data_IF_231227060927
#
_entry.id   IF_231227060927
#
_cell.length_a   1.000
_cell.length_b   1.000
_cell.length_c   1.000
_cell.angle_alpha   90.00
_cell.angle_beta   90.00
_cell.angle_gamma   90.00
#
_symmetry.space_group_name_H-M   'P 1'
#
loop_
_entity.id
_entity.type
_entity.pdbx_description
1 polymer ?
#
# COMPACT_ATOMS: atom_id res chain seq x y z
N UNK A 1 -36.85 5.60 -12.19
CA UNK A 1 -35.38 5.27 -12.96
C UNK A 1 -34.85 6.49 -12.21
N UNK A 2 -35.47 7.50 -11.64
CA UNK A 2 -34.51 8.49 -10.77
C UNK A 2 -34.39 8.06 -9.26
N UNK A 3 -35.10 7.27 -9.13
CA UNK A 3 -34.54 7.01 -7.38
C UNK A 3 -33.29 5.81 -7.48
N UNK A 4 -33.72 5.30 -8.31
CA UNK A 4 -32.32 3.77 -8.78
C UNK A 4 -31.38 4.54 -9.66
N UNK A 5 -31.11 5.91 -9.64
CA UNK A 5 -30.16 6.63 -9.83
C UNK A 5 -29.37 7.32 -8.82
N UNK A 6 -30.34 8.16 -7.95
CA UNK A 6 -30.01 8.15 -6.74
C UNK A 6 -29.48 7.29 -5.71
N UNK A 7 -29.94 5.96 -5.50
CA UNK A 7 -29.45 5.23 -4.98
C UNK A 7 -27.76 4.87 -5.60
N UNK A 8 -27.42 4.91 -6.75
CA UNK A 8 -26.28 4.32 -7.54
C UNK A 8 -25.48 5.34 -6.97
N UNK A 9 -25.63 6.82 -7.31
CA UNK A 9 -24.87 7.90 -6.58
C UNK A 9 -24.52 7.97 -5.91
N UNK A 10 -25.33 7.81 -4.48
CA UNK A 10 -25.16 7.50 -3.30
C UNK A 10 -24.05 6.73 -2.88
N UNK A 11 -23.80 5.73 -3.23
CA UNK A 11 -23.40 4.20 -2.98
C UNK A 11 -22.11 4.72 -3.50
N UNK A 12 -22.14 4.91 -4.84
CA UNK A 12 -20.09 5.88 -5.49
C UNK A 12 -19.67 6.72 -4.34
N UNK A 13 -20.50 7.89 -3.75
CA UNK A 13 -19.96 8.79 -2.92
C UNK A 13 -19.32 8.44 -1.80
N UNK A 14 -20.37 7.02 -1.34
CA UNK A 14 -19.60 6.54 -0.07
C UNK A 14 -18.54 5.38 -0.36
N UNK A 15 -18.28 4.66 -1.19
CA UNK A 15 -17.51 4.00 -1.83
C UNK A 15 -15.98 4.98 -1.97
N UNK A 16 -16.08 6.53 -2.52
CA UNK A 16 -15.16 7.57 -3.12
C UNK A 16 -14.70 8.42 -1.66
N UNK A 17 -15.52 7.75 -0.54
CA UNK A 17 -15.20 8.96 0.70
C UNK A 17 -14.53 7.80 1.48
N UNK A 18 -14.69 6.32 1.84
CA UNK A 18 -14.00 5.51 2.61
C UNK A 18 -12.72 5.43 2.80
N UNK A 19 -12.19 5.35 1.37
CA UNK A 19 -10.73 5.34 0.95
C UNK A 19 -10.35 6.77 1.61
N UNK A 20 -10.93 7.48 1.50
CA UNK A 20 -10.05 9.29 1.26
C UNK A 20 -10.33 9.65 2.81
N UNK A 21 -10.99 8.97 3.80
CA UNK A 21 -11.34 9.15 5.09
C UNK A 21 -10.21 7.91 5.67
N UNK A 22 -9.85 6.85 5.16
CA UNK A 22 -8.92 5.90 5.71
C UNK A 22 -7.28 6.39 5.18
N UNK A 23 -7.43 7.25 4.44
CA UNK A 23 -5.76 7.94 3.55
C UNK A 23 -6.06 9.15 4.58
N UNK A 24 -6.80 9.71 4.72
CA UNK A 24 -7.18 11.05 5.11
C UNK A 24 -6.65 10.69 7.53
N UNK A 25 -7.20 9.72 7.38
CA UNK A 25 -6.40 9.29 9.00
C UNK A 25 -5.18 9.00 9.13
N UNK A 26 -4.71 8.25 7.88
CA UNK A 26 -2.91 7.74 8.05
C UNK A 26 -2.44 8.47 7.99
N UNK A 27 -2.68 9.97 6.95
CA UNK A 27 -1.71 10.54 7.02
C UNK A 27 -1.42 11.69 8.27
N UNK A 28 -2.86 11.78 8.97
CA UNK A 28 -2.91 12.72 10.08
C UNK A 28 -1.60 11.59 11.32
N UNK A 29 -2.02 10.29 11.02
CA UNK A 29 -1.24 9.65 12.58
C UNK A 29 -0.32 9.94 12.27
N UNK A 30 0.79 9.90 10.60
CA UNK A 30 1.97 9.91 10.42
C UNK A 30 2.61 11.08 10.62
N UNK A 31 1.69 11.70 10.19
CA UNK A 31 2.24 13.68 11.05
C UNK A 31 2.41 13.77 12.06
N UNK A 32 1.28 12.72 13.18
CA UNK A 32 1.79 13.13 14.30
C UNK A 32 3.21 12.16 15.08
N UNK A 33 3.23 11.03 14.30
CA UNK A 33 4.43 10.61 14.81
C UNK A 33 5.97 11.18 14.23
N UNK A 34 5.79 11.76 13.20
CA UNK A 34 7.02 12.64 12.48
C UNK A 34 6.76 13.99 13.85
N UNK A 35 5.98 14.72 14.36
CA UNK A 35 6.33 15.67 14.98
C UNK A 35 6.91 15.03 16.51
N UNK A 36 6.22 13.82 17.28
CA UNK A 36 6.63 13.41 18.07
C UNK A 36 8.24 12.68 18.12
N UNK A 37 9.08 12.36 16.85
CA UNK A 37 10.14 12.38 16.40
C UNK A 37 10.54 13.61 16.22
N UNK A 38 10.39 14.85 16.21
CA UNK A 38 11.05 15.39 15.91
C UNK A 38 11.24 16.55 17.35
N UNK A 39 10.43 16.35 18.69
CA UNK A 39 10.36 16.28 19.87
C UNK A 39 11.50 15.29 20.65
N UNK A 40 11.45 14.50 20.32
CA UNK A 40 12.47 13.15 20.63
C UNK A 40 14.05 14.31 20.66
N UNK A 41 13.88 14.16 19.18
CA UNK A 41 15.38 14.76 18.62
C UNK A 41 15.56 16.08 19.07
N UNK A 42 14.99 16.89 19.81
CA UNK A 42 15.53 18.05 20.21
C UNK A 42 16.05 17.76 22.05
N UNK A 43 15.03 17.11 22.53
CA UNK A 43 15.27 16.83 23.82
C UNK A 43 16.57 16.22 24.08
N UNK A 44 16.86 15.17 23.14
CA UNK A 44 18.53 14.12 22.72
C UNK A 44 19.09 14.98 23.01
N UNK A 45 19.17 16.35 22.43
CA UNK A 45 20.52 17.25 21.69
C UNK A 45 20.77 18.11 23.30
N UNK A 46 20.09 18.39 24.71
CA UNK A 46 20.34 18.92 25.45
C UNK A 46 20.76 18.53 26.90
N UNK A 47 21.00 17.09 26.90
CA UNK A 47 21.86 16.35 27.70
C UNK A 47 23.15 16.72 28.32
N UNK A 48 23.79 17.29 29.51
CA UNK A 48 25.15 17.48 29.89
C UNK A 48 25.89 15.91 29.72
N UNK A 49 27.18 16.01 28.51
CA UNK A 49 27.96 14.89 28.99
C UNK A 49 28.60 14.64 29.89
N UNK A 50 28.62 13.21 30.21
CA UNK A 50 29.06 12.67 31.19
C UNK A 50 29.91 11.41 31.02
N UNK A 51 31.12 11.09 30.84
CA UNK A 51 32.57 10.39 31.05
C UNK A 51 31.87 8.89 31.01
N UNK A 52 32.89 8.67 29.60
CA UNK A 52 33.21 7.16 29.15
C UNK A 52 33.91 6.41 30.42
N UNK A 53 33.43 5.09 31.06
CA UNK A 53 33.66 4.04 31.43
C UNK A 53 33.22 2.33 30.63
N UNK A 54 34.26 1.99 29.61
CA UNK A 54 34.02 0.84 28.72
C UNK A 54 34.58 -0.35 29.87
N UNK A 55 33.84 -0.99 29.54
CA UNK A 55 33.73 -2.83 29.88
C UNK A 55 32.50 -3.80 29.24
N UNK A 56 33.21 -3.92 27.92
CA UNK A 56 32.96 -5.79 27.53
C UNK A 56 31.98 -6.39 28.28
N UNK A 57 31.74 -6.82 26.70
CA UNK A 57 31.06 -8.53 26.53
C UNK A 57 31.16 -9.33 27.73
N UNK A 58 30.11 -10.15 27.65
CA UNK A 58 29.97 -11.63 28.68
C UNK A 58 28.31 -12.16 28.82
N UNK A 59 28.46 -13.41 27.64
CA UNK A 59 27.58 -14.10 28.05
C UNK A 59 27.86 -15.54 28.83
N UNK A 60 26.30 -15.51 29.61
CA UNK A 60 26.11 -16.74 30.43
C UNK A 60 24.69 -16.42 31.14
N UNK A 61 24.59 -18.07 31.39
CA UNK A 61 23.32 -18.56 31.37
C UNK A 61 23.60 -18.33 32.83
N UNK A 62 22.23 -18.11 33.46
CA UNK A 62 21.80 -18.76 34.77
C UNK A 62 20.22 -18.79 34.49
N UNK A 63 20.32 -20.20 35.36
CA UNK A 63 18.68 -20.67 35.76
C UNK A 63 18.87 -20.88 36.93
N UNK A 64 17.55 -20.49 37.72
CA UNK A 64 17.10 -20.84 38.90
C UNK A 64 16.14 -19.56 39.42
N UNK A 65 14.77 -19.59 39.57
CA UNK A 65 13.99 -20.53 40.61
C UNK A 65 12.41 -20.39 39.98
N UNK A 66 11.45 -21.29 40.06
CA UNK A 66 10.27 -20.89 40.36
C UNK A 66 9.85 -20.44 41.91
N UNK A 67 8.67 -19.54 42.38
CA UNK A 67 8.27 -19.87 43.71
C UNK A 67 6.86 -20.41 43.45
N UNK A 68 6.54 -20.72 44.89
CA UNK A 68 5.34 -21.21 45.24
C UNK A 68 3.34 -21.35 44.48
N UNK A 69 2.31 -21.56 44.75
CA UNK A 69 1.50 -21.33 44.79
C UNK A 69 0.64 -22.56 44.41
N UNK A 70 0.41 -23.47 44.71
CA UNK A 70 -1.68 -23.93 44.68
C UNK A 70 -2.03 -23.96 43.90
N UNK A 71 -2.13 -25.56 43.21
CA UNK A 71 -3.69 -26.41 43.37
C UNK A 71 -4.39 -26.78 41.67
N UNK A 72 -4.58 -27.88 41.72
CA UNK A 72 -5.16 -28.86 42.61
C UNK A 72 -5.05 -30.29 41.66
N UNK A 73 -4.68 -31.13 42.43
CA UNK A 73 -5.10 -33.08 41.81
C UNK A 73 -5.03 -33.66 40.45
N UNK A 74 -4.54 -34.65 40.42
CA UNK A 74 -5.18 -35.91 39.98
C UNK A 74 -3.46 -36.71 39.42
N UNK A 75 -3.17 -38.15 40.45
CA UNK A 75 -2.14 -38.64 40.64
C UNK A 75 -1.81 -39.75 39.34
N UNK A 76 -0.29 -40.33 38.70
CA UNK A 76 -0.37 -41.40 39.25
C UNK A 76 1.18 -41.94 39.47
N UNK A 77 2.14 -42.66 39.87
CA UNK A 77 1.70 -44.08 40.36
C UNK A 77 2.42 -44.65 41.41
N UNK A 78 2.19 -45.45 41.91
CA UNK A 78 2.89 -46.09 42.93
C UNK A 78 4.46 -47.15 42.28
N UNK A 79 5.45 -46.61 43.04
CA UNK A 79 6.75 -46.93 42.58
C UNK A 79 7.00 -48.53 43.25
N UNK A 80 8.15 -49.31 42.78
CA UNK A 80 8.48 -50.40 42.91
C UNK A 80 8.99 -50.49 44.91
N UNK A 81 8.43 -50.83 45.62
CA UNK A 81 9.02 -51.80 46.34
C UNK A 81 8.94 -53.34 46.41
N UNK A 82 10.74 -53.83 46.37
CA UNK A 82 11.13 -55.54 46.44
C UNK A 82 10.95 -55.68 48.01
N UNK A 83 10.34 -55.61 48.52
CA UNK A 83 11.09 -56.25 50.17
C UNK A 83 10.70 -57.46 49.38
N UNK A 84 12.19 -58.22 49.50
CA UNK A 84 12.93 -59.69 50.13
C UNK A 84 13.35 -59.62 51.12
N UNK A 85 12.30 -59.89 52.04
CA UNK A 85 12.79 -60.52 53.58
C UNK A 85 12.61 -62.13 53.89
N UNK A 86 13.79 -62.57 53.17
CA UNK A 86 14.22 -63.54 53.75
C UNK A 86 14.81 -63.63 55.02
N UNK A 87 13.63 -64.26 56.00
CA UNK A 87 14.30 -64.73 57.39
C UNK A 87 14.36 -66.12 58.11
N UNK A 88 15.34 -66.69 57.28
CA UNK A 88 15.83 -67.78 57.92
C UNK A 88 15.90 -67.22 59.12
N UNK A 89 15.39 -67.98 60.65
CA UNK A 89 15.28 -68.23 61.98
C UNK A 89 14.67 -69.76 62.34
N UNK A 90 16.10 -70.41 62.36
CA UNK A 90 16.13 -72.06 62.97
C UNK A 90 15.37 -71.91 64.06
N UNK A 91 14.71 -72.66 64.39
CA UNK A 91 14.47 -73.90 65.20
C UNK A 91 12.80 -74.42 65.54
N UNK A 92 12.94 -75.55 65.81
CA UNK A 92 13.18 -76.85 66.63
C UNK A 92 12.31 -78.16 66.13
N UNK A 93 13.08 -79.37 66.20
CA UNK A 93 12.62 -80.54 65.36
C UNK A 93 11.59 -81.35 65.95
N UNK A 94 10.99 -82.29 64.95
CA UNK A 94 10.21 -82.99 65.18
C UNK A 94 9.89 -84.09 64.00
N UNK A 95 10.30 -85.18 64.12
CA UNK A 95 10.58 -85.93 63.16
C UNK A 95 9.33 -86.98 62.32
N UNK A 96 9.89 -86.87 60.90
CA UNK A 96 9.25 -88.03 60.01
C UNK A 96 8.06 -87.80 59.25
N UNK A 97 8.16 -87.67 57.94
CA UNK A 97 7.15 -87.83 57.65
C UNK A 97 6.85 -87.03 56.07
N UNK A 98 7.45 -85.26 56.08
CA UNK A 98 7.75 -84.34 55.59
C UNK A 98 7.91 -83.90 54.20
N UNK A 99 8.89 -84.98 53.95
CA UNK A 99 9.59 -85.25 52.38
C UNK A 99 8.68 -85.12 51.20
N UNK A 100 8.09 -86.19 50.92
CA UNK A 100 6.95 -86.50 50.08
C UNK A 100 5.84 -85.48 49.49
N UNK A 101 5.49 -84.71 50.80
CA UNK A 101 4.80 -83.77 50.66
C UNK A 101 5.10 -81.63 50.20
N UNK A 102 6.07 -81.93 50.80
CA UNK A 102 7.22 -80.83 50.22
C UNK A 102 7.61 -81.12 49.00
N UNK A 103 7.79 -81.99 48.17
CA UNK A 103 8.11 -82.47 46.89
C UNK A 103 7.02 -82.43 46.13
N UNK A 104 5.90 -83.17 46.54
CA UNK A 104 4.67 -82.74 45.45
C UNK A 104 3.99 -81.27 45.48
N UNK A 105 4.33 -80.28 46.95
CA UNK A 105 4.34 -78.91 46.50
C UNK A 105 5.08 -78.57 45.77
N UNK A 106 6.36 -78.35 46.06
CA UNK A 106 7.22 -77.90 44.55
C UNK A 106 7.20 -77.84 43.52
N UNK A 107 6.46 -79.52 43.18
CA UNK A 107 6.26 -79.98 42.05
C UNK A 107 4.69 -78.84 41.69
N UNK A 108 3.75 -79.02 42.18
CA UNK A 108 2.02 -78.03 41.80
C UNK A 108 3.01 -76.80 41.74
N UNK A 109 3.86 -76.00 42.48
CA UNK A 109 4.39 -74.56 42.45
C UNK A 109 5.12 -74.36 41.14
N UNK A 110 5.61 -75.11 40.32
CA UNK A 110 6.57 -75.28 39.62
C UNK A 110 5.40 -75.12 38.49
N UNK A 111 4.23 -76.38 38.68
CA UNK A 111 2.90 -76.31 37.47
C UNK A 111 2.30 -75.29 37.50
N UNK A 112 2.09 -74.38 38.62
CA UNK A 112 1.39 -73.12 38.46
C UNK A 112 2.20 -71.84 37.97
N UNK A 113 3.66 -71.66 38.41
CA UNK A 113 4.77 -70.78 37.80
C UNK A 113 4.68 -71.05 36.37
N UNK A 114 4.64 -72.15 35.32
CA UNK A 114 4.66 -72.97 33.91
C UNK A 114 3.52 -72.40 33.68
N UNK A 115 2.42 -72.68 34.09
CA UNK A 115 0.85 -72.03 33.61
C UNK A 115 0.50 -70.42 33.98
N UNK A 116 1.18 -69.79 34.81
CA UNK A 116 1.02 -68.18 34.77
C UNK A 116 1.84 -67.46 33.59
N UNK A 117 3.16 -68.16 33.02
CA UNK A 117 3.84 -67.36 32.28
C UNK A 117 3.35 -67.97 31.11
N UNK A 118 2.54 -69.32 30.57
CA UNK A 118 1.84 -69.34 29.68
C UNK A 118 1.22 -68.07 29.28
N UNK A 119 -0.33 -68.01 30.44
CA UNK A 119 -1.55 -67.28 30.42
C UNK A 119 -0.63 -66.37 30.59
N UNK A 120 0.86 -65.24 30.72
CA UNK A 120 0.75 -64.49 30.60
C UNK A 120 1.82 -63.74 29.09
N UNK A 121 2.50 -64.89 28.36
CA UNK A 121 2.66 -64.96 27.04
C UNK A 121 1.36 -65.14 26.56
N UNK A 122 0.35 -65.31 26.30
CA UNK A 122 -1.24 -65.83 25.89
C UNK A 122 -1.83 -64.32 26.05
N UNK A 123 -1.65 -63.35 26.57
CA UNK A 123 -2.39 -62.09 27.40
C UNK A 123 -1.46 -61.30 26.31
N UNK A 124 0.00 -61.08 26.34
CA UNK A 124 0.48 -60.89 25.61
C UNK A 124 0.94 -60.47 24.16
N UNK A 125 0.50 -61.85 23.47
CA UNK A 125 0.27 -62.28 22.58
C UNK A 125 -0.97 -61.51 21.58
N UNK A 126 -2.14 -61.66 22.57
CA UNK A 126 -3.49 -60.80 22.52
C UNK A 126 -3.55 -59.21 22.14
N UNK A 127 -2.97 -59.03 23.11
CA UNK A 127 -2.57 -57.98 23.51
C UNK A 127 -1.69 -56.92 22.19
N UNK A 128 -0.76 -57.76 21.11
CA UNK A 128 0.12 -57.46 20.34
C UNK A 128 -0.48 -57.50 19.24
N UNK A 129 -1.18 -58.67 18.85
CA UNK A 129 -2.23 -59.09 17.54
C UNK A 129 -3.31 -57.65 17.18
N UNK A 130 -3.97 -57.62 18.63
CA UNK A 130 -4.95 -56.05 18.55
C UNK A 130 -4.05 -55.07 17.88
N UNK A 131 -3.04 -54.52 18.76
CA UNK A 131 -2.04 -53.67 18.46
C UNK A 131 -1.82 -53.43 17.10
N UNK A 132 -1.22 -54.68 16.73
CA UNK A 132 -0.87 -54.45 15.45
C UNK A 132 -2.17 -54.70 14.09
N UNK A 133 -3.02 -55.52 14.75
CA UNK A 133 -4.61 -54.80 13.73
C UNK A 133 -4.91 -53.23 13.75
N UNK A 134 -4.62 -52.70 14.73
CA UNK A 134 -5.20 -51.15 14.76
C UNK A 134 -4.43 -50.19 14.08
N UNK A 135 -2.98 -50.58 14.46
CA UNK A 135 -1.62 -50.32 13.81
C UNK A 135 -1.78 -50.33 11.90
N UNK A 136 -2.46 -50.84 11.10
CA UNK A 136 -2.11 -52.00 10.49
C UNK A 136 -3.48 -50.68 9.62
N UNK A 137 -5.04 -50.58 10.53
CA UNK A 137 -6.06 -50.24 10.34
C UNK A 137 -5.64 -49.09 10.08
N UNK A 138 -4.67 -48.38 10.63
CA UNK A 138 -4.28 -46.10 11.04
C UNK A 138 -3.68 -46.25 9.97
N UNK A 139 -2.39 -46.92 9.12
CA UNK A 139 -1.87 -46.82 8.07
C UNK A 139 -2.80 -46.63 6.86
N UNK A 140 -3.78 -47.86 6.86
CA UNK A 140 -4.11 -47.98 5.62
C UNK A 140 -5.14 -46.77 5.64
N UNK A 141 -5.89 -46.16 6.77
CA UNK A 141 -6.69 -44.78 6.66
C UNK A 141 -5.90 -43.76 6.49
N UNK A 142 -4.63 -43.59 6.38
CA UNK A 142 -3.74 -42.50 6.42
C UNK A 142 -3.30 -42.40 4.91
N UNK A 143 -3.27 -43.94 4.60
CA UNK A 143 -2.72 -43.61 3.35
C UNK A 143 -3.99 -43.53 2.23
N UNK A 144 -5.25 -44.19 2.41
CA UNK A 144 -6.41 -43.64 1.61
C UNK A 144 -6.61 -42.10 1.63
N UNK A 145 -6.51 -41.58 3.10
CA UNK A 145 -6.39 -40.24 2.82
C UNK A 145 -5.35 -39.21 2.33
N UNK A 146 -4.29 -39.96 1.96
CA UNK A 146 -3.09 -39.00 0.95
C UNK A 146 -3.40 -39.48 -0.30
N UNK A 147 -4.21 -40.37 -0.68
CA UNK A 147 -4.44 -41.27 -1.99
C UNK A 147 -5.53 -40.31 -2.25
N UNK A 148 -6.45 -39.58 -1.58
CA UNK A 148 -7.49 -39.04 -2.04
C UNK A 148 -7.12 -37.15 -1.58
N UNK A 149 -6.67 -36.77 -0.85
CA UNK A 149 -5.74 -35.73 -1.05
C UNK A 149 -4.96 -35.42 -2.70
N UNK A 150 -4.14 -36.71 -2.57
CA UNK A 150 -3.44 -36.50 -4.22
C UNK A 150 -4.45 -36.25 -5.25
N UNK A 151 -5.54 -36.58 -5.48
CA UNK A 151 -6.60 -37.06 -6.24
C UNK A 151 -7.35 -35.63 -6.65
N UNK A 152 -7.67 -34.47 -5.35
CA UNK A 152 -8.02 -33.84 -5.23
C UNK A 152 -7.04 -32.47 -5.08
N UNK A 153 -5.76 -32.63 -4.91
CA UNK A 153 -4.82 -31.81 -5.61
C UNK A 153 -4.59 -31.82 -7.57
N UNK A 154 -4.30 -32.82 -7.68
CA UNK A 154 -4.29 -32.97 -9.10
C UNK A 154 -5.59 -32.32 -9.72
N UNK A 155 -6.59 -32.47 -9.38
CA UNK A 155 -7.97 -32.13 -10.10
C UNK A 155 -8.09 -30.59 -9.99
N UNK A 156 -7.73 -30.01 -8.44
CA UNK A 156 -7.65 -28.70 -8.09
C UNK A 156 -6.46 -28.11 -9.30
N UNK A 157 -5.24 -28.64 -9.85
CA UNK A 157 -4.42 -28.30 -10.40
C UNK A 157 -4.85 -28.34 -12.21
N UNK A 158 -5.27 -29.29 -12.50
CA UNK A 158 -6.02 -29.39 -13.71
C UNK A 158 -6.96 -28.40 -14.33
N UNK A 159 -7.99 -27.97 -12.79
CA UNK A 159 -9.15 -26.98 -13.21
C UNK A 159 -7.85 -25.43 -13.00
N UNK A 160 -6.86 -24.86 -12.35
CA UNK A 160 -6.27 -24.03 -12.62
C UNK A 160 -5.88 -23.56 -13.98
N UNK A 161 -4.96 -24.69 -14.29
CA UNK A 161 -4.19 -24.86 -15.77
C UNK A 161 -5.40 -25.11 -16.80
N UNK A 162 -6.42 -25.36 -17.18
CA UNK A 162 -7.89 -24.81 -17.80
C UNK A 162 -8.50 -23.32 -17.30
N UNK A 163 -8.50 -22.87 -16.15
CA UNK A 163 -8.29 -21.82 -15.87
C UNK A 163 -7.65 -20.51 -16.49
N UNK A 164 -6.28 -20.70 -16.76
CA UNK A 164 -5.32 -20.31 -16.92
C UNK A 164 -5.40 -20.23 -18.60
N UNK A 165 -5.26 -21.27 -18.55
CA UNK A 165 -5.40 -21.72 -20.45
C UNK A 165 -6.52 -20.36 -20.84
N UNK A 166 -7.85 -20.70 -20.37
CA UNK A 166 -8.78 -19.23 -20.72
C UNK A 166 -8.45 -18.59 -20.72
N UNK A 167 -7.89 -18.15 -19.49
CA UNK A 167 -7.70 -16.47 -19.46
C UNK A 167 -6.65 -16.35 -20.22
N UNK A 168 -5.63 -17.45 -21.12
CA UNK A 168 -4.68 -16.76 -21.66
C UNK A 168 -5.24 -16.80 -23.26
N UNK A 169 -6.78 -17.07 -23.36
CA UNK A 169 -7.33 -16.83 -24.76
C UNK A 169 -8.12 -15.76 -24.24
N UNK A 170 -8.43 -15.55 -23.63
CA UNK A 170 -9.65 -14.43 -23.39
C UNK A 170 -8.02 -13.09 -23.40
N UNK A 171 -6.66 -13.23 -22.92
CA UNK A 171 -6.31 -12.40 -23.09
C UNK A 171 -5.45 -11.98 -24.50
N UNK A 172 -5.48 -12.85 -25.03
CA UNK A 172 -4.91 -13.15 -26.51
C UNK A 172 -6.07 -12.42 -27.55
N UNK A 173 -7.69 -12.12 -27.16
CA UNK A 173 -8.35 -11.55 -28.01
C UNK A 173 -8.75 -10.48 -27.38
N UNK A 174 -7.92 -9.91 -25.87
CA UNK A 174 -8.52 -8.48 -25.74
C UNK A 174 -7.12 -8.02 -26.51
N UNK A 175 -5.90 -8.43 -26.13
CA UNK A 175 -4.95 -8.11 -27.00
C UNK A 175 -4.81 -7.66 -28.56
N UNK A 176 -5.77 -8.25 -29.28
CA UNK A 176 -6.41 -8.40 -30.71
C UNK A 176 -7.12 -7.11 -30.78
N UNK A 177 -7.93 -7.16 -29.44
CA UNK A 177 -8.96 -5.92 -30.10
C UNK A 177 -8.13 -4.45 -28.82
N UNK A 178 -6.69 -4.90 -28.31
CA UNK A 178 -5.76 -3.80 -27.82
C UNK A 178 -4.74 -3.37 -28.85
N UNK A 179 -5.39 -3.54 -30.38
CA UNK A 179 -4.22 -3.11 -31.18
C UNK A 179 -4.04 -1.77 -30.53
N UNK A 180 -3.45 -1.39 -29.69
CA UNK A 180 -2.36 -0.21 -29.53
C UNK A 180 -2.75 0.51 -30.97
N UNK A 181 -2.97 1.06 -31.65
CA UNK A 181 -3.07 1.91 -33.02
C UNK A 181 -1.62 2.62 -33.04
N UNK A 182 -0.53 1.91 -33.30
CA UNK A 182 0.75 2.47 -33.98
C UNK A 182 0.87 4.08 -34.94
N UNK A 183 -0.55 4.54 -34.60
CA UNK A 183 -0.67 5.76 -35.47
C UNK A 183 -0.17 6.81 -33.91
N UNK A 184 0.84 6.58 -34.47
CA UNK A 184 1.88 7.67 -33.56
C UNK A 184 1.10 9.13 -33.94
N UNK A 185 0.74 9.35 -32.96
CA UNK A 185 0.38 11.42 -32.71
C UNK A 185 1.91 11.83 -32.78
N UNK A 186 2.30 12.26 -34.09
CA UNK A 186 3.45 12.75 -34.21
C UNK A 186 3.78 13.65 -33.12
N UNK A 187 4.65 13.94 -32.19
CA UNK A 187 5.06 15.23 -31.40
C UNK A 187 4.61 16.81 -31.92
N UNK A 188 4.21 16.48 -33.45
CA UNK A 188 4.27 17.89 -34.31
C UNK A 188 2.54 18.35 -33.71
N UNK A 189 1.97 17.26 -33.80
CA UNK A 189 0.49 17.28 -34.14
C UNK A 189 -0.01 18.09 -32.66
N UNK A 190 0.62 17.46 -31.59
CA UNK A 190 0.17 17.77 -29.96
C UNK A 190 1.10 19.17 -29.95
N UNK A 191 2.50 19.45 -30.37
CA UNK A 191 2.74 21.02 -30.10
C UNK A 191 2.13 21.74 -31.30
N UNK A 192 1.41 21.46 -32.21
CA UNK A 192 0.94 22.91 -33.14
C UNK A 192 -0.32 22.69 -33.22
N UNK A 193 -1.05 21.72 -31.71
CA UNK A 193 -2.26 22.25 -31.00
C UNK A 193 -1.78 23.05 -30.17
N UNK A 194 -0.85 22.55 -29.38
CA UNK A 194 -0.25 23.82 -28.09
C UNK A 194 0.07 24.84 -28.74
N UNK A 195 0.49 25.30 -30.01
CA UNK A 195 1.26 26.76 -30.42
C UNK A 195 -0.05 27.33 -30.84
N UNK A 196 -1.38 26.39 -31.62
CA UNK A 196 -2.76 26.60 -31.70
C UNK A 196 -3.19 27.50 -30.59
N UNK A 197 -2.95 26.87 -29.36
CA UNK A 197 -3.69 27.14 -28.18
C UNK A 197 -2.60 28.73 -27.67
N UNK A 198 -1.30 28.57 -27.70
CA UNK A 198 -0.42 29.93 -27.67
C UNK A 198 -1.05 30.89 -28.44
N UNK A 199 -1.22 30.60 -29.59
CA UNK A 199 -1.28 32.07 -30.65
C UNK A 199 -3.05 32.53 -30.45
N UNK A 200 -3.90 31.90 -30.24
CA UNK A 200 -5.01 31.84 -29.85
C UNK A 200 -5.02 32.56 -27.93
N UNK A 201 -4.05 32.72 -27.28
CA UNK A 201 -3.95 33.30 -26.04
C UNK A 201 -3.46 34.83 -26.28
N UNK A 202 -2.48 34.64 -27.17
CA UNK A 202 -2.03 36.15 -27.40
C UNK A 202 -3.31 37.15 -28.43
N UNK A 203 -3.50 36.23 -29.25
CA UNK A 203 -4.79 37.19 -29.39
C UNK A 203 -6.23 37.51 -28.90
N UNK A 204 -6.32 36.18 -28.03
CA UNK A 204 -7.51 37.12 -27.06
C UNK A 204 -6.43 38.30 -25.77
N UNK A 205 -5.86 38.10 -25.65
CA UNK A 205 -5.08 39.17 -25.22
C UNK A 205 -5.06 40.67 -26.10
N UNK A 206 -4.74 40.69 -27.07
CA UNK A 206 -4.86 41.58 -28.12
C UNK A 206 -5.91 42.05 -28.46
N UNK A 207 -6.73 41.16 -28.87
CA UNK A 207 -8.32 41.92 -28.78
C UNK A 207 -9.20 42.36 -27.64
N UNK A 208 -8.28 41.63 -26.13
CA UNK A 208 -8.98 42.43 -24.80
C UNK A 208 -8.09 43.33 -24.28
N UNK A 209 -7.84 44.21 -24.46
CA UNK A 209 -6.67 44.97 -23.72
C UNK A 209 -6.83 45.25 -22.46
N UNK A 210 -7.94 45.07 -21.58
CA UNK A 210 -7.82 44.96 -20.08
C UNK A 210 -8.41 43.68 -19.81
N UNK A 211 -7.83 42.46 -19.70
CA UNK A 211 -8.24 40.63 -19.43
C UNK A 211 -7.69 41.09 -17.59
N UNK A 212 -8.84 40.56 -17.17
CA UNK A 212 -8.50 39.91 -15.01
C UNK A 212 -8.30 38.54 -15.54
N UNK A 213 -7.22 38.21 -14.97
CA UNK A 213 -6.29 36.83 -14.91
C UNK A 213 -7.55 36.02 -15.05
N UNK A 214 -8.42 36.38 -13.91
CA UNK A 214 -9.57 34.93 -13.30
C UNK A 214 -10.22 34.70 -14.62
N UNK A 215 -10.40 36.25 -15.74
CA UNK A 215 -11.44 35.43 -17.03
C UNK A 215 -10.71 34.56 -18.20
N UNK A 216 -9.52 34.79 -17.96
CA UNK A 216 -8.40 34.85 -18.97
C UNK A 216 -8.46 33.16 -18.65
N UNK A 217 -8.00 32.62 -17.42
CA UNK A 217 -7.94 31.20 -16.78
C UNK A 217 -9.25 30.54 -17.07
N UNK A 218 -10.68 31.32 -16.69
CA UNK A 218 -11.69 30.29 -17.11
C UNK A 218 -11.66 29.99 -18.82
N UNK A 219 -11.35 30.87 -19.97
CA UNK A 219 -11.23 30.91 -21.00
C UNK A 219 -10.52 29.59 -21.41
N UNK A 220 -9.17 29.90 -21.43
CA UNK A 220 -8.40 28.64 -21.37
C UNK A 220 -8.42 27.39 -20.40
N UNK A 221 -9.45 27.37 -19.58
CA UNK A 221 -9.79 26.20 -18.47
C UNK A 221 -8.11 26.07 -17.89
N UNK A 222 -7.56 27.09 -17.34
CA UNK A 222 -6.18 27.10 -16.43
C UNK A 222 -6.35 27.39 -15.23
N UNK A 223 -5.32 27.12 -14.31
CA UNK A 223 -5.28 27.99 -13.12
C UNK A 223 -4.58 29.03 -13.45
N UNK A 224 -5.19 30.02 -12.36
CA UNK A 224 -4.19 31.31 -12.63
C UNK A 224 -3.01 31.98 -12.69
N UNK A 225 -2.28 30.89 -11.77
CA UNK A 225 -0.90 31.11 -11.32
C UNK A 225 -0.33 30.42 -13.35
N UNK A 226 -0.85 29.53 -13.59
CA UNK A 226 -0.47 28.98 -14.88
C UNK A 226 -0.51 30.18 -16.00
N UNK A 227 -1.68 30.79 -15.97
CA UNK A 227 -1.73 32.05 -16.76
C UNK A 227 -0.95 33.44 -16.38
N UNK A 228 -0.59 33.19 -15.37
CA UNK A 228 0.76 34.40 -15.01
C UNK A 228 2.02 33.65 -15.34
N UNK A 229 2.12 33.01 -15.52
CA UNK A 229 3.47 31.70 -15.85
C UNK A 229 3.53 32.00 -17.47
N UNK A 230 2.88 31.78 -18.12
CA UNK A 230 2.62 31.90 -19.40
C UNK A 230 2.64 33.11 -20.25
N UNK A 231 1.81 34.38 -19.38
CA UNK A 231 2.01 35.60 -19.65
C UNK A 231 3.83 36.32 -19.67
N UNK A 232 4.15 35.87 -18.39
CA UNK A 232 5.35 36.42 -17.86
C UNK A 232 6.67 35.33 -18.85
N UNK A 233 6.35 34.39 -19.49
CA UNK A 233 7.08 33.39 -20.72
C UNK A 233 6.59 34.53 -22.09
N UNK A 234 5.90 34.73 -22.18
CA UNK A 234 5.45 35.31 -23.73
C UNK A 234 6.10 37.15 -23.43
N UNK A 235 6.20 37.66 -22.55
CA UNK A 235 6.54 38.68 -21.90
C UNK A 235 8.31 38.58 -22.18
N UNK A 236 8.52 37.73 -21.81
CA UNK A 236 10.22 37.57 -21.97
C UNK A 236 10.73 37.41 -23.43
N UNK A 237 9.86 36.61 -24.30
CA UNK A 237 10.03 36.30 -25.82
C UNK A 237 9.70 37.33 -26.62
N UNK A 238 9.11 38.20 -25.97
CA UNK A 238 8.99 39.16 -26.61
C UNK A 238 7.68 39.43 -27.24
N UNK A 239 6.70 38.36 -27.34
CA UNK A 239 5.03 38.29 -28.08
C UNK A 239 4.59 39.33 -27.33
N UNK A 240 4.22 39.26 -25.97
CA UNK A 240 3.47 40.07 -25.31
C UNK A 240 3.76 41.12 -25.12
N UNK A 241 3.61 42.24 -24.97
CA UNK A 241 3.92 43.25 -23.63
C UNK A 241 3.00 43.83 -23.32
N UNK A 242 3.02 44.08 -21.78
CA UNK A 242 1.79 44.77 -20.71
C UNK A 242 2.32 44.81 -19.28
N UNK A 243 1.17 45.24 -18.95
CA UNK A 243 1.33 45.84 -16.92
C UNK A 243 0.51 44.50 -16.41
N UNK A 244 0.84 43.67 -15.24
CA UNK A 244 0.37 43.68 -14.56
C UNK A 244 -0.19 44.45 -13.19
N UNK A 245 -1.42 44.57 -12.80
CA UNK A 245 -1.64 45.39 -11.20
C UNK A 245 -1.56 44.23 -10.10
N UNK A 246 -1.57 44.82 -9.14
CA UNK A 246 -1.41 44.17 -8.15
C UNK A 246 -2.92 43.30 -7.66
N UNK A 247 -3.93 43.85 -8.44
CA UNK A 247 -5.15 42.83 -8.50
C UNK A 247 -5.18 42.25 -9.57
N UNK A 248 -4.16 41.51 -10.03
CA UNK A 248 -4.89 40.02 -10.64
C UNK A 248 -4.95 40.87 -12.16
N UNK A 249 -5.09 42.13 -12.92
CA UNK A 249 -5.12 42.71 -13.91
C UNK A 249 -4.60 42.70 -14.87
N UNK A 250 -4.54 42.60 -16.17
CA UNK A 250 -3.29 42.14 -17.34
C UNK A 250 -4.06 43.34 -18.40
N UNK A 251 -3.16 44.60 -18.45
CA UNK A 251 -2.94 45.56 -19.58
C UNK A 251 -2.08 45.06 -20.18
N UNK A 252 -2.50 44.78 -21.59
CA UNK A 252 -2.12 44.58 -22.85
C UNK A 252 -1.65 45.98 -23.41
N UNK A 253 -0.34 46.19 -24.21
CA UNK A 253 0.61 47.51 -24.35
C UNK A 253 1.26 47.39 -25.51
N UNK A 254 0.61 48.03 -26.87
CA UNK A 254 0.99 48.13 -27.88
C UNK A 254 2.55 48.03 -28.06
N UNK A 255 3.66 47.91 -29.19
CA UNK A 255 4.99 48.22 -28.95
C UNK A 255 4.95 49.98 -29.00
N UNK A 256 4.01 50.26 -30.51
CA UNK A 256 3.64 51.70 -30.46
C UNK A 256 2.64 52.32 -29.67
N UNK A 257 2.20 52.02 -28.68
CA UNK A 257 1.49 52.48 -27.34
C UNK A 257 2.91 53.20 -26.46
N UNK A 258 3.79 51.79 -26.21
CA UNK A 258 4.69 51.92 -25.43
C UNK A 258 5.62 52.68 -25.67
N UNK A 259 6.00 52.82 -27.06
CA UNK A 259 7.38 53.97 -28.18
C UNK A 259 6.64 55.42 -27.71
N UNK A 260 5.04 56.02 -28.21
CA UNK A 260 4.56 57.37 -27.79
C UNK A 260 4.84 57.31 -26.24
N UNK A 261 4.25 56.31 -25.11
CA UNK A 261 4.72 56.77 -23.76
C UNK A 261 6.49 57.40 -23.83
N UNK A 262 7.69 56.46 -24.11
CA UNK A 262 8.64 56.87 -24.30
C UNK A 262 9.12 58.11 -24.58
N UNK A 263 8.42 58.42 -25.50
CA UNK A 263 9.10 60.03 -26.59
C UNK A 263 8.49 60.64 -25.51
N UNK A 264 7.18 60.53 -24.89
CA UNK A 264 6.73 61.87 -24.27
C UNK A 264 7.85 61.98 -22.90
N UNK A 265 7.93 60.94 -22.41
CA UNK A 265 9.18 61.01 -21.25
C UNK A 265 9.99 61.86 -21.64
N UNK A 266 10.98 61.19 -22.83
CA UNK A 266 12.16 61.80 -23.37
C UNK A 266 11.89 63.46 -23.54
N UNK A 267 11.39 63.51 -24.36
CA UNK A 267 11.00 64.62 -24.61
C UNK A 267 10.43 66.05 -22.96
N UNK A 268 9.78 65.66 -22.19
CA UNK A 268 9.69 66.05 -20.92
C UNK A 268 10.69 66.17 -20.03
N UNK A 269 11.45 65.26 -20.55
CA UNK A 269 12.88 64.68 -18.83
C UNK A 269 11.91 64.04 -17.75
N UNK A 270 11.84 64.93 -16.73
CA UNK A 270 11.23 64.95 -15.87
C UNK A 270 9.83 64.93 -15.39
N UNK A 271 8.95 63.68 -15.67
CA UNK A 271 7.41 63.73 -14.98
C UNK A 271 6.98 63.37 -14.33
N UNK A 272 5.88 64.01 -13.00
CA UNK A 272 5.35 63.25 -12.23
C UNK A 272 4.21 62.50 -13.26
N UNK A 273 4.03 61.46 -12.19
CA UNK A 273 3.40 60.01 -11.99
C UNK A 273 1.86 60.67 -12.38
N UNK A 274 1.56 61.80 -11.94
CA UNK A 274 0.08 62.31 -11.96
C UNK A 274 -0.11 62.93 -13.66
N UNK A 275 0.64 63.85 -13.76
CA UNK A 275 0.83 64.32 -15.27
C UNK A 275 1.24 62.88 -16.55
N UNK A 276 1.90 61.99 -16.18
CA UNK A 276 1.55 60.88 -17.20
C UNK A 276 0.61 60.11 -16.85
N UNK A 277 0.14 59.84 -15.99
CA UNK A 277 -1.39 59.04 -15.77
C UNK A 277 -2.46 59.69 -16.75
N UNK A 278 -2.77 61.42 -16.29
CA UNK A 278 -3.49 61.84 -17.39
C UNK A 278 -3.16 61.94 -18.53
N UNK A 279 -1.78 61.74 -19.58
CA UNK A 279 -1.49 61.66 -20.27
C UNK A 279 -1.43 60.49 -20.54
N UNK A 280 -1.05 59.91 -20.74
CA UNK A 280 -1.33 57.79 -20.61
C UNK A 280 -2.62 57.33 -21.23
N UNK A 281 -3.74 58.26 -20.53
CA UNK A 281 -5.37 57.78 -20.99
C UNK A 281 -5.59 57.94 -22.56
N UNK A 282 -4.50 59.34 -22.80
CA UNK A 282 -4.40 59.83 -24.34
C UNK A 282 -3.72 58.81 -25.43
N UNK A 283 -2.68 57.60 -24.69
CA UNK A 283 -1.78 57.03 -25.48
C UNK A 283 -2.34 55.53 -25.67
N UNK A 284 -2.86 55.52 -24.52
CA UNK A 284 -3.53 53.83 -24.18
C UNK A 284 -4.84 54.00 -24.24
N UNK A 285 -6.06 53.46 -25.47
CA UNK A 285 -7.23 53.49 -25.08
C UNK A 285 -7.19 51.94 -25.02
N UNK A 286 -8.01 51.79 -23.55
CA UNK A 286 -8.55 50.32 -23.34
C UNK A 286 -9.50 49.64 -23.60
N UNK A 287 -10.39 50.46 -24.26
CA UNK A 287 -11.59 49.83 -25.27
C UNK A 287 -11.00 48.64 -26.34
N UNK A 288 -11.82 47.66 -26.37
CA UNK A 288 -11.90 46.37 -26.61
C UNK A 288 -11.81 46.34 -28.14
N UNK A 289 -10.83 46.82 -28.91
CA UNK A 289 -10.52 46.32 -30.85
C UNK A 289 -11.53 45.60 -31.41
N UNK A 290 -12.79 45.29 -31.24
CA UNK A 290 -13.85 44.94 -31.87
C UNK A 290 -13.39 45.57 -33.19
N UNK A 291 -12.17 45.16 -34.19
CA UNK A 291 -12.41 45.72 -35.25
C UNK A 291 -12.33 44.32 -36.11
N UNK A 292 -13.49 44.07 -36.91
CA UNK A 292 -13.86 44.77 -38.13
C UNK A 292 -12.52 44.78 -39.10
N UNK A 293 -11.61 42.86 -38.84
CA UNK A 293 -10.62 42.88 -40.15
C UNK A 293 -10.92 42.62 -41.19
N UNK A 294 -12.46 42.05 -41.60
CA UNK A 294 -12.08 41.23 -42.46
C UNK A 294 -13.07 41.84 -43.78
N UNK A 295 -12.88 43.01 -43.76
CA UNK A 295 -13.54 44.53 -44.70
C UNK A 295 -12.18 45.57 -45.39
N UNK A 296 -11.57 45.31 -44.21
CA UNK A 296 -9.84 46.47 -45.03
C UNK A 296 -9.13 45.52 -46.45
N UNK A 297 -8.91 43.86 -45.82
CA UNK A 297 -7.85 43.31 -46.60
C UNK A 297 -8.95 43.34 -48.09
N UNK A 298 -10.32 42.98 -47.66
CA UNK A 298 -11.27 42.91 -49.08
C UNK A 298 -11.44 43.90 -49.96
N UNK A 299 -11.33 45.04 -49.49
CA UNK A 299 -10.97 46.00 -50.20
C UNK A 299 -10.22 46.79 -50.89
N UNK A 300 -8.92 46.90 -50.46
CA UNK A 300 -7.78 46.63 -51.10
C UNK A 300 -7.32 45.77 -52.06
N UNK A 301 -8.01 44.41 -52.01
CA UNK A 301 -7.69 43.44 -53.32
C UNK A 301 -8.54 43.95 -54.66
N UNK A 302 -9.64 44.68 -53.92
CA UNK A 302 -10.65 45.11 -55.38
C UNK A 302 -10.15 46.49 -56.09
N UNK A 303 -9.30 47.14 -55.67
CA UNK A 303 -8.77 48.45 -56.00
C UNK A 303 -7.67 48.59 -56.78
N UNK A 304 -6.68 47.09 -57.11
CA UNK A 304 -5.43 46.81 -57.97
C UNK A 304 -5.73 46.01 -58.86
N UNK A 305 -7.05 45.39 -58.99
CA UNK A 305 -7.25 45.10 -60.94
C UNK A 305 -8.03 45.47 -61.71
#
# INVERSE_FOLDING_TARGET
>A
MEEVLVAILSMLLIVALIPLYLWRRQHDSRSRDHAEEEEEEEEAQQAPQRETVVRAIGSRRMRRRPAAGASSSSAPPPTLEEEDADSEEEEEAVAGGHELRASKKKGRRRQEREAMRQAEEAAHESRRTKQDHYAEMRRRKDEEHEAKERMLEEEAKARKAREEEAAALEFEKWKGEFSVDEEGTTENEVQDGNQGLLTNFVDYIKKNKCVPLEDLAAEFKLRTQECINRINSLESMGRLSGVMDDRGKYIYISLEEMQAVADYIKRQGRVSISHLASKSNQFIDLEPKAQFVEEISSMEEISVS
#
